data_IF_739928336405
#
_entry.id   IF_739928336405
#
_cell.length_a   1.000
_cell.length_b   1.000
_cell.length_c   1.000
_cell.angle_alpha   90.00
_cell.angle_beta   90.00
_cell.angle_gamma   90.00
#
_symmetry.space_group_name_H-M   'P 1'
#
loop_
_entity.id
_entity.type
_entity.pdbx_description
1 polymer ?
#
# COMPACT_ATOMS: atom_id res chain seq x y z
N UNK A 1 -18.17 5.30 -9.35
CA UNK A 1 -17.85 4.19 -8.90
C UNK A 1 -17.85 4.58 -7.11
N UNK A 2 -17.58 5.44 -6.39
CA UNK A 2 -17.79 6.53 -5.46
C UNK A 2 -19.17 6.22 -5.02
N UNK A 3 -20.07 6.32 -5.44
CA UNK A 3 -21.36 6.12 -5.11
C UNK A 3 -22.16 4.78 -4.51
N UNK A 4 -21.06 3.72 -4.91
CA UNK A 4 -21.37 2.32 -4.67
C UNK A 4 -20.65 1.99 -3.06
N UNK A 5 -19.79 2.98 -2.43
CA UNK A 5 -18.74 2.65 -1.35
C UNK A 5 -19.24 3.47 -0.44
N UNK A 6 -20.19 4.41 -0.59
CA UNK A 6 -20.24 5.17 0.53
C UNK A 6 -22.15 5.72 0.41
N UNK A 7 -22.19 5.48 1.49
CA UNK A 7 -24.04 5.92 1.68
C UNK A 7 -24.18 7.38 1.73
N UNK A 8 -23.19 8.22 1.96
CA UNK A 8 -23.34 8.88 2.79
C UNK A 8 -21.86 10.57 2.51
N UNK A 9 -22.23 10.70 1.36
CA UNK A 9 -20.72 12.05 1.37
C UNK A 9 -21.06 13.48 0.46
N UNK A 10 -21.74 14.09 1.51
CA UNK A 10 -21.94 15.67 1.26
C UNK A 10 -20.88 16.68 1.21
N UNK A 11 -19.60 15.92 1.68
CA UNK A 11 -18.54 17.46 1.30
C UNK A 11 -17.46 16.65 0.58
N UNK A 12 -17.68 15.52 -0.04
CA UNK A 12 -16.25 15.09 -1.25
C UNK A 12 -16.67 16.07 -2.05
N UNK A 13 -15.54 16.95 -2.45
CA UNK A 13 -15.14 17.27 -3.72
C UNK A 13 -14.55 16.88 -4.93
N UNK A 14 -14.39 16.66 -5.95
CA UNK A 14 -13.95 15.64 -7.07
C UNK A 14 -13.28 16.57 -8.25
N UNK A 15 -11.95 16.97 -8.38
CA UNK A 15 -11.37 17.27 -9.49
C UNK A 15 -10.71 15.98 -10.38
N UNK A 16 -11.00 16.69 -11.42
CA UNK A 16 -10.32 15.50 -12.77
C UNK A 16 -9.31 16.47 -13.09
N UNK A 17 -8.48 16.54 -12.42
CA UNK A 17 -6.95 17.17 -13.74
C UNK A 17 -5.86 16.74 -13.18
N UNK A 18 -4.95 17.14 -14.47
CA UNK A 18 -4.08 16.95 -14.09
C UNK A 18 -2.48 17.78 -14.34
N UNK A 19 -2.80 19.21 -14.58
CA UNK A 19 -2.21 20.04 -14.32
C UNK A 19 -1.35 20.71 -13.12
N UNK A 20 -0.82 20.57 -12.51
CA UNK A 20 -0.09 20.97 -11.47
C UNK A 20 -0.59 22.09 -10.97
N UNK A 21 -0.50 23.32 -11.24
CA UNK A 21 -0.77 24.72 -11.29
C UNK A 21 -2.18 24.84 -10.91
N UNK A 22 -3.43 24.26 -11.39
CA UNK A 22 -4.79 23.98 -11.46
C UNK A 22 -5.15 23.70 -10.35
N UNK A 23 -4.32 22.45 -10.16
CA UNK A 23 -4.50 21.58 -8.79
C UNK A 23 -4.16 22.74 -7.62
N UNK A 24 -3.22 23.35 -7.54
CA UNK A 24 -2.41 24.15 -6.62
C UNK A 24 -3.65 25.10 -6.53
N UNK A 25 -4.01 25.68 -6.81
CA UNK A 25 -5.16 27.25 -7.61
C UNK A 25 -6.32 26.32 -6.68
N UNK A 26 -7.53 24.96 -6.47
CA UNK A 26 -7.87 24.53 -6.57
C UNK A 26 -7.53 24.29 -4.98
N UNK A 27 -6.69 23.45 -4.55
CA UNK A 27 -6.29 23.76 -2.80
C UNK A 27 -6.38 24.51 -2.16
N UNK A 28 -5.49 25.67 -3.14
CA UNK A 28 -5.22 27.38 -2.05
C UNK A 28 -7.02 27.59 -2.21
N UNK A 29 -7.81 27.53 -3.33
CA UNK A 29 -9.33 28.10 -2.45
C UNK A 29 -9.90 27.26 -2.03
N UNK A 30 -10.12 25.71 -1.81
CA UNK A 30 -10.85 24.73 -1.08
C UNK A 30 -10.24 25.26 0.36
N UNK A 31 -9.01 24.87 0.63
CA UNK A 31 -8.37 25.05 2.17
C UNK A 31 -9.20 23.49 2.40
N UNK A 32 -8.89 22.28 2.29
CA UNK A 32 -9.72 21.28 2.46
C UNK A 32 -8.53 20.93 3.85
N UNK A 33 -9.44 19.99 5.12
CA UNK A 33 -8.24 19.95 6.04
C UNK A 33 -7.53 18.10 5.67
N UNK A 34 -8.16 17.55 4.17
CA UNK A 34 -7.35 16.28 3.70
C UNK A 34 -7.53 16.45 2.39
N UNK A 35 -6.88 16.16 1.92
CA UNK A 35 -6.52 16.05 0.00
C UNK A 35 -5.87 14.71 -0.23
N UNK A 36 -6.32 14.16 -1.31
CA UNK A 36 -6.06 13.39 -1.75
C UNK A 36 -5.41 13.00 -3.11
N UNK A 37 -4.47 12.55 -3.81
CA UNK A 37 -3.87 12.54 -4.98
C UNK A 37 -3.99 11.47 -5.84
N UNK A 38 -4.27 11.68 -6.43
CA UNK A 38 -4.55 9.81 -7.55
C UNK A 38 -4.65 9.87 -9.23
N UNK A 39 -3.36 9.94 -9.42
CA UNK A 39 -2.38 9.68 -8.64
C UNK A 39 -1.34 10.38 -8.89
N UNK A 40 -0.15 10.45 -8.09
CA UNK A 40 1.01 11.10 -8.33
C UNK A 40 2.03 10.98 -9.47
N UNK A 41 1.64 10.32 -9.97
CA UNK A 41 2.56 9.92 -11.72
C UNK A 41 1.56 10.72 -12.91
N UNK A 42 0.33 10.79 -12.58
CA UNK A 42 -0.57 11.28 -13.44
C UNK A 42 -0.34 13.01 -13.30
N UNK A 43 -0.12 14.04 -12.37
CA UNK A 43 0.64 15.05 -12.55
C UNK A 43 1.57 15.70 -13.21
N UNK A 44 1.47 16.58 -13.76
CA UNK A 44 2.84 17.53 -14.63
C UNK A 44 3.14 18.80 -14.14
N UNK A 45 3.98 19.07 -14.41
CA UNK A 45 4.26 20.86 -13.99
C UNK A 45 4.72 21.13 -15.48
N UNK A 46 4.10 22.03 -16.07
CA UNK A 46 4.05 22.22 -17.71
C UNK A 46 5.37 23.11 -17.79
N UNK A 47 6.05 23.73 -16.35
CA UNK A 47 7.57 24.40 -16.39
C UNK A 47 8.63 23.55 -16.94
N UNK A 48 8.30 22.24 -16.54
CA UNK A 48 9.45 21.18 -16.92
C UNK A 48 9.63 20.59 -18.06
N UNK A 49 10.91 20.40 -18.57
CA UNK A 49 11.02 19.74 -20.24
C UNK A 49 10.67 17.92 -19.80
N UNK A 50 10.48 17.87 -19.02
CA UNK A 50 10.44 16.10 -18.65
C UNK A 50 9.52 15.82 -19.00
N UNK A 51 9.01 14.51 -19.47
CA UNK A 51 7.48 13.85 -19.47
C UNK A 51 6.96 13.73 -17.87
N UNK A 52 5.59 13.60 -18.49
CA UNK A 52 4.65 13.40 -16.71
C UNK A 52 4.80 12.02 -16.74
N UNK A 53 5.10 12.05 -14.92
CA UNK A 53 5.81 10.31 -14.36
C UNK A 53 6.78 9.93 -14.46
N UNK A 54 7.69 11.21 -15.31
CA UNK A 54 9.08 11.16 -14.90
C UNK A 54 9.46 10.71 -13.63
N UNK A 55 10.75 10.68 -13.13
CA UNK A 55 11.34 11.23 -11.55
C UNK A 55 11.51 12.42 -10.87
N UNK A 56 11.70 13.57 -12.42
CA UNK A 56 11.40 14.80 -12.07
C UNK A 56 10.28 15.36 -11.60
N UNK A 57 9.33 15.03 -12.64
CA UNK A 57 7.45 15.56 -12.57
C UNK A 57 7.54 14.98 -11.26
N UNK A 58 7.53 13.83 -10.44
CA UNK A 58 7.27 13.35 -9.66
C UNK A 58 7.37 14.00 -8.31
N UNK A 59 8.74 14.33 -8.75
CA UNK A 59 9.52 14.30 -7.82
C UNK A 59 9.01 16.36 -7.03
N UNK A 60 9.33 17.42 -8.25
CA UNK A 60 8.50 18.56 -8.08
C UNK A 60 7.42 19.10 -8.20
N UNK A 61 6.26 17.82 -8.43
CA UNK A 61 4.99 17.69 -8.01
C UNK A 61 4.45 17.58 -6.84
N UNK A 62 5.10 16.75 -6.09
CA UNK A 62 5.05 16.31 -4.83
C UNK A 62 5.46 17.32 -3.85
N UNK A 63 6.84 17.91 -4.31
CA UNK A 63 7.75 18.90 -3.63
C UNK A 63 6.89 20.29 -3.31
N UNK A 64 5.82 20.65 -4.41
CA UNK A 64 4.75 21.32 -4.62
C UNK A 64 4.07 21.38 -3.52
N UNK A 65 3.11 20.56 -3.83
CA UNK A 65 2.39 19.88 -3.20
C UNK A 65 2.32 19.81 -1.54
N UNK A 66 3.43 19.02 -1.17
CA UNK A 66 3.89 19.38 0.05
C UNK A 66 3.97 20.40 1.00
N UNK A 67 4.88 21.60 0.47
CA UNK A 67 5.06 23.00 0.62
C UNK A 67 3.50 24.28 0.63
N UNK A 68 2.77 23.57 -0.24
CA UNK A 68 1.32 23.95 -0.17
C UNK A 68 0.57 23.11 1.05
N UNK A 69 0.25 21.85 1.42
CA UNK A 69 -0.19 21.39 2.22
C UNK A 69 0.38 21.47 4.08
N UNK A 70 1.30 21.95 4.06
CA UNK A 70 2.42 22.59 4.91
C UNK A 70 1.49 23.84 5.18
N UNK A 71 1.50 24.56 4.16
CA UNK A 71 1.13 26.22 4.85
C UNK A 71 -0.28 26.22 5.52
N UNK A 72 -1.41 25.23 4.76
CA UNK A 72 -2.12 25.43 5.28
C UNK A 72 -2.64 24.20 5.95
N UNK A 73 -1.84 23.53 6.52
CA UNK A 73 -2.13 22.38 7.33
C UNK A 73 -3.11 21.52 7.14
N UNK A 74 -3.16 21.45 5.79
CA UNK A 74 -3.77 20.05 5.34
C UNK A 74 -3.00 18.30 5.28
N UNK A 75 -4.14 17.86 5.97
CA UNK A 75 -3.67 16.10 5.35
C UNK A 75 -3.11 15.95 3.81
N UNK A 76 -1.91 15.74 4.01
CA UNK A 76 -1.96 15.37 2.08
C UNK A 76 -1.43 14.04 2.01
N UNK A 77 -2.54 12.93 1.03
CA UNK A 77 -2.27 11.56 0.82
C UNK A 77 -2.00 11.36 -0.85
N UNK A 78 -0.81 11.26 -1.08
CA UNK A 78 -0.24 10.71 -2.43
C UNK A 78 -0.27 9.84 -2.67
N UNK A 79 -1.07 8.96 -3.77
CA UNK A 79 -1.25 7.67 -4.07
C UNK A 79 0.09 7.63 -5.32
N UNK A 80 0.24 6.42 -4.87
CA UNK A 80 1.85 6.41 -6.32
C UNK A 80 1.28 4.80 -6.62
N UNK A 81 1.84 4.12 -7.73
CA UNK A 81 1.76 3.02 -8.64
C UNK A 81 3.31 2.55 -8.39
N UNK A 82 3.12 1.49 -8.09
CA UNK A 82 4.98 0.54 -7.93
C UNK A 82 4.38 -0.45 -9.00
N UNK A 83 5.57 -0.16 -10.42
CA UNK A 83 5.73 -0.90 -11.38
C UNK A 83 6.53 -2.11 -10.83
N UNK A 84 6.17 -3.34 -11.65
CA UNK A 84 7.44 -4.86 -11.27
C UNK A 84 8.52 -4.70 -11.43
N UNK A 85 8.78 -3.52 -12.22
CA UNK A 85 10.65 -3.36 -13.07
C UNK A 85 11.02 -2.04 -12.11
N UNK A 86 10.14 -1.71 -11.35
CA UNK A 86 11.59 -0.33 -10.45
C UNK A 86 11.85 0.71 -11.05
N UNK A 87 11.20 0.72 -12.85
CA UNK A 87 11.63 1.91 -13.29
C UNK A 87 11.11 2.70 -13.83
N UNK A 88 9.97 3.25 -13.30
CA UNK A 88 9.05 4.61 -13.46
C UNK A 88 9.52 5.03 -11.70
N UNK A 89 9.33 6.42 -11.29
CA UNK A 89 9.98 6.93 -10.50
C UNK A 89 8.79 6.82 -9.20
N UNK A 90 9.26 5.65 -8.10
CA UNK A 90 8.75 4.70 -7.58
C UNK A 90 8.26 5.57 -6.39
N UNK A 91 8.32 4.94 -5.44
CA UNK A 91 7.71 5.41 -3.73
C UNK A 91 9.20 5.92 -3.04
N UNK A 92 10.44 5.07 -3.62
CA UNK A 92 11.79 5.72 -3.34
C UNK A 92 12.24 7.23 -3.35
N UNK A 93 11.57 7.89 -4.47
CA UNK A 93 11.72 9.50 -4.66
C UNK A 93 11.01 10.27 -3.60
N UNK A 94 9.71 9.78 -3.36
CA UNK A 94 8.52 10.31 -2.41
C UNK A 94 9.39 9.81 -0.94
N UNK A 95 10.16 9.14 -0.53
CA UNK A 95 10.27 8.51 0.99
C UNK A 95 11.20 9.78 1.77
N UNK A 96 11.70 10.67 1.13
CA UNK A 96 12.44 11.82 2.03
C UNK A 96 11.44 12.83 1.43
N UNK A 97 10.50 13.53 1.14
CA UNK A 97 9.62 13.94 0.98
C UNK A 97 8.84 13.77 2.04
N UNK A 98 8.18 12.87 2.26
CA UNK A 98 6.76 12.54 3.19
C UNK A 98 6.92 12.13 4.50
N UNK A 99 6.14 12.08 5.15
CA UNK A 99 6.20 11.40 6.98
C UNK A 99 5.85 10.30 6.92
N UNK A 100 5.17 9.63 6.00
CA UNK A 100 5.02 8.50 6.36
C UNK A 100 4.79 7.89 4.68
N UNK A 101 5.21 6.14 4.48
CA UNK A 101 4.85 5.74 3.36
C UNK A 101 4.50 4.09 3.86
N UNK A 102 3.13 4.24 3.45
CA UNK A 102 2.44 2.82 3.48
C UNK A 102 2.41 1.84 1.99
N UNK A 103 2.60 0.82 2.33
CA UNK A 103 2.88 -0.18 1.12
C UNK A 103 1.25 -1.04 1.47
N UNK A 104 0.46 -1.25 0.22
CA UNK A 104 -0.14 -2.23 0.20
C UNK A 104 0.25 -3.33 -0.56
N UNK A 105 0.18 -4.66 0.36
CA UNK A 105 0.88 -5.55 -0.86
C UNK A 105 -0.15 -6.33 -0.95
N UNK A 106 -0.47 -7.58 -1.63
CA UNK A 106 -1.60 -8.42 -2.30
C UNK A 106 -1.05 -9.44 -3.34
N UNK A 107 -1.49 -10.69 -3.25
CA UNK A 107 -1.31 -11.16 -4.32
C UNK A 107 -2.12 -11.62 -4.91
N UNK A 108 -2.31 -12.14 -6.40
CA UNK A 108 -3.50 -12.00 -7.30
C UNK A 108 -4.33 -12.96 -6.85
N UNK A 109 -4.51 -13.83 -6.28
CA UNK A 109 -5.07 -15.31 -6.12
C UNK A 109 -5.36 -14.81 -4.93
N UNK A 110 -5.68 -13.64 -4.10
CA UNK A 110 -5.87 -13.84 -2.51
C UNK A 110 -6.88 -12.71 -2.26
N UNK A 111 -7.75 -12.63 -1.71
CA UNK A 111 -8.83 -11.55 -1.49
C UNK A 111 -8.34 -10.53 -0.22
N UNK A 112 -7.01 -10.89 0.35
CA UNK A 112 -6.45 -10.28 1.32
C UNK A 112 -5.34 -8.64 0.58
N UNK A 113 -5.33 -8.06 1.58
CA UNK A 113 -4.54 -6.53 1.13
C UNK A 113 -3.61 -6.60 2.57
N UNK A 114 -2.70 -6.73 2.46
CA UNK A 114 -1.57 -6.39 3.35
C UNK A 114 -1.36 -4.79 3.67
N UNK A 115 -1.59 -3.89 4.39
CA UNK A 115 -0.88 -2.58 4.68
C UNK A 115 0.38 -2.45 6.09
N UNK A 116 1.16 -2.14 5.32
CA UNK A 116 2.62 -2.08 6.11
C UNK A 116 2.69 -0.28 6.23
N UNK A 117 3.81 -0.12 7.40
CA UNK A 117 4.69 1.42 7.04
C UNK A 117 5.78 1.27 6.89
N UNK A 118 6.03 1.23 5.74
CA UNK A 118 7.68 1.58 5.33
C UNK A 118 8.46 2.46 6.02
N UNK A 119 7.87 4.01 6.10
CA UNK A 119 8.69 4.67 6.82
C UNK A 119 7.28 5.22 7.81
N UNK A 120 7.61 5.80 8.98
CA UNK A 120 6.71 6.62 9.47
C UNK A 120 7.47 7.63 10.58
N UNK A 121 7.20 8.88 10.63
CA UNK A 121 7.89 9.44 11.30
C UNK A 121 7.46 9.82 12.77
N UNK A 122 6.23 9.73 12.96
CA UNK A 122 5.30 9.50 13.90
C UNK A 122 4.82 8.52 14.85
N UNK A 123 5.66 7.10 14.84
CA UNK A 123 5.43 6.07 15.56
C UNK A 123 5.90 4.73 14.40
N UNK A 124 5.40 3.35 15.06
CA UNK A 124 6.32 2.63 14.76
C UNK A 124 6.03 1.97 13.09
N UNK A 125 6.47 1.27 12.74
CA UNK A 125 6.64 0.60 11.19
C UNK A 125 6.30 -0.86 11.20
N UNK A 126 6.25 -0.83 12.30
CA UNK A 126 6.40 -2.77 12.44
C UNK A 126 5.02 -3.58 12.39
N UNK A 127 3.95 -2.38 12.72
CA UNK A 127 2.01 -2.97 12.42
C UNK A 127 1.82 -3.39 11.22
N UNK A 128 1.16 -4.00 11.30
CA UNK A 128 0.12 -4.92 10.11
C UNK A 128 -1.18 -4.58 10.13
N UNK A 129 -1.43 -3.91 8.76
CA UNK A 129 -2.92 -3.92 9.07
C UNK A 129 -3.51 -5.53 7.47
N UNK A 130 -4.39 -5.76 7.97
CA UNK A 130 -5.30 -7.12 7.16
C UNK A 130 -6.24 -6.54 6.79
N UNK A 131 -6.77 -6.32 5.42
CA UNK A 131 -7.58 -6.17 4.71
C UNK A 131 -8.02 -6.79 4.19
N UNK A 132 -9.61 -7.64 3.46
CA UNK A 132 -10.35 -8.13 2.55
C UNK A 132 -10.99 -7.02 1.78
N UNK A 133 -10.93 -7.57 0.32
CA UNK A 133 -11.28 -7.20 -0.32
C UNK A 133 -13.04 -7.44 -1.21
N UNK A 134 -14.09 -7.28 -0.72
CA UNK A 134 -15.27 -7.43 -0.86
C UNK A 134 -15.97 -6.27 -1.63
N UNK A 135 -17.35 -6.87 -2.50
CA UNK A 135 -18.09 -6.19 -3.05
C UNK A 135 -17.88 -4.56 -2.19
N UNK A 136 -18.70 -4.63 -1.31
CA UNK A 136 -18.18 -3.32 -0.64
C UNK A 136 -17.20 -2.14 -0.95
N UNK A 137 -15.84 -3.05 -0.90
CA UNK A 137 -14.64 -2.43 -0.64
C UNK A 137 -13.71 -3.21 -0.02
N UNK A 138 -12.58 -2.39 1.00
CA UNK A 138 -11.87 -2.49 1.49
C UNK A 138 -12.05 -3.54 3.22
N UNK A 139 -12.35 -4.22 3.58
CA UNK A 139 -12.57 -4.37 5.37
C UNK A 139 -11.85 -4.99 5.66
N UNK A 140 -11.73 -4.53 6.91
CA UNK A 140 -10.40 -5.02 8.44
C UNK A 140 -11.09 -6.47 8.75
N UNK A 141 -9.97 -7.17 8.11
CA UNK A 141 -9.46 -8.40 9.06
C UNK A 141 -9.31 -8.14 10.60
N UNK A 142 -10.40 -8.21 11.76
CA UNK A 142 -10.21 -8.36 13.07
C UNK A 142 -9.83 -9.47 13.83
N UNK A 143 -9.17 -11.02 13.07
CA UNK A 143 -8.36 -11.74 13.58
C UNK A 143 -7.75 -12.21 12.24
N UNK A 144 -6.73 -11.80 11.89
CA UNK A 144 -5.91 -12.59 10.40
C UNK A 144 -5.64 -13.75 11.02
N UNK A 145 -5.20 -14.23 12.30
CA UNK A 145 -4.86 -15.72 12.37
C UNK A 145 -5.85 -16.51 11.59
N UNK A 146 -7.19 -16.50 11.66
CA UNK A 146 -7.97 -17.15 11.12
C UNK A 146 -7.92 -17.67 9.96
N UNK A 147 -7.31 -16.37 8.87
CA UNK A 147 -6.97 -17.04 7.61
C UNK A 147 -5.88 -17.83 7.18
N UNK A 148 -5.32 -18.05 7.78
CA UNK A 148 -3.97 -18.74 7.87
C UNK A 148 -4.07 -19.94 8.85
N UNK A 149 -5.41 -20.61 9.16
CA UNK A 149 -5.43 -21.76 9.90
C UNK A 149 -6.30 -22.36 8.96
N UNK A 150 -6.08 -23.91 8.74
CA UNK A 150 -6.71 -24.83 7.75
C UNK A 150 -8.01 -25.22 8.50
N UNK A 151 -7.94 -25.11 9.75
CA UNK A 151 -9.02 -26.34 10.71
C UNK A 151 -9.00 -27.18 10.74
N UNK A 152 -8.23 -28.39 9.55
CA UNK A 152 -8.17 -29.46 9.60
C UNK A 152 -6.56 -29.69 10.16
N UNK A 153 -6.79 -30.95 11.24
CA UNK A 153 -5.88 -32.06 12.07
C UNK A 153 -5.82 -32.90 10.95
N UNK A 154 -4.73 -32.73 9.96
CA UNK A 154 -4.09 -33.73 8.96
C UNK A 154 -2.39 -34.05 9.52
N UNK A 155 -1.85 -35.08 9.49
CA UNK A 155 -0.99 -35.45 9.53
C UNK A 155 0.01 -34.67 8.51
N UNK A 156 1.61 -33.89 8.96
CA UNK A 156 2.05 -33.46 8.26
C UNK A 156 1.98 -31.46 8.48
N UNK A 157 0.99 -31.52 9.78
CA UNK A 157 0.49 -30.22 10.23
C UNK A 157 0.71 -29.77 11.08
N UNK A 158 1.37 -28.76 11.53
CA UNK A 158 1.76 -28.43 12.69
C UNK A 158 1.63 -26.63 12.92
N UNK A 159 0.66 -26.26 13.80
CA UNK A 159 0.21 -24.87 13.94
C UNK A 159 1.20 -24.26 14.70
N UNK A 160 1.60 -22.88 14.58
CA UNK A 160 3.02 -22.45 14.86
C UNK A 160 2.14 -20.85 15.25
N UNK A 161 2.96 -20.38 15.72
CA UNK A 161 2.93 -18.87 16.22
C UNK A 161 3.94 -17.70 15.33
N UNK A 162 4.13 -17.48 14.12
CA UNK A 162 4.79 -16.76 13.69
C UNK A 162 4.52 -15.19 13.74
N UNK A 163 5.42 -14.02 14.27
CA UNK A 163 5.55 -12.76 14.75
C UNK A 163 6.32 -11.96 13.26
N UNK A 164 5.09 -11.44 12.84
CA UNK A 164 5.19 -10.40 11.71
C UNK A 164 4.98 -8.79 12.72
N UNK A 165 6.72 -8.67 12.58
CA UNK A 165 7.06 -7.26 13.32
C UNK A 165 6.67 -7.43 14.69
N UNK A 166 5.36 -6.76 15.27
CA UNK A 166 5.02 -7.09 16.56
C UNK A 166 3.86 -7.95 16.77
N UNK A 167 2.91 -7.96 15.59
CA UNK A 167 1.70 -9.09 15.40
C UNK A 167 1.98 -10.27 16.06
N UNK A 168 1.53 -11.07 16.66
CA UNK A 168 1.62 -12.94 16.51
C UNK A 168 0.62 -13.13 15.70
N UNK A 169 1.04 -13.96 14.55
CA UNK A 169 0.22 -14.73 13.73
C UNK A 169 0.14 -16.34 13.87
N UNK A 170 -1.09 -16.79 13.90
CA UNK A 170 -1.21 -18.15 14.27
C UNK A 170 -1.25 -18.89 12.89
N UNK A 171 -0.63 -19.60 12.32
CA UNK A 171 -0.40 -19.98 11.08
C UNK A 171 0.30 -21.73 11.07
N UNK A 172 -0.68 -22.48 9.97
CA UNK A 172 -0.59 -23.99 9.50
C UNK A 172 0.65 -23.97 8.88
N UNK A 173 1.46 -24.82 9.26
CA UNK A 173 2.63 -25.17 8.52
C UNK A 173 2.43 -26.75 8.31
N UNK A 174 2.72 -26.76 7.21
CA UNK A 174 2.40 -28.00 6.31
C UNK A 174 3.85 -28.04 5.47
N UNK A 175 3.98 -29.59 5.97
CA UNK A 175 5.34 -30.51 5.93
C UNK A 175 4.61 -31.73 4.90
N UNK A 176 5.12 -31.98 3.75
CA UNK A 176 4.49 -33.31 2.80
C UNK A 176 6.01 -34.04 2.89
N UNK A 177 6.42 -34.97 3.34
CA UNK A 177 7.42 -35.90 2.63
C UNK A 177 7.45 -37.52 1.98
N UNK A 178 7.72 -37.39 1.28
CA UNK A 178 8.26 -38.71 0.18
C UNK A 178 8.94 -39.18 0.02
N UNK A 179 9.31 -40.84 -0.09
CA UNK A 179 10.28 -41.34 -0.69
C UNK A 179 11.20 -40.85 -1.97
N UNK A 180 12.03 -40.92 -2.01
CA UNK A 180 12.83 -40.14 -3.61
C UNK A 180 14.05 -41.46 -3.52
N UNK A 181 14.27 -41.37 -4.76
CA UNK A 181 15.41 -42.25 -5.69
C UNK A 181 16.96 -41.75 -6.00
N UNK A 182 16.81 -40.01 -5.74
CA UNK A 182 18.08 -39.67 -5.60
C UNK A 182 18.71 -39.97 -4.10
N UNK A 183 19.93 -39.73 -4.51
CA UNK A 183 21.38 -39.94 -3.20
C UNK A 183 21.45 -38.90 -2.35
N UNK A 184 20.74 -38.05 -2.60
CA UNK A 184 20.56 -37.01 -1.27
C UNK A 184 18.65 -35.96 -1.35
N UNK A 185 18.55 -36.07 -0.25
CA UNK A 185 17.07 -35.30 0.10
C UNK A 185 16.93 -34.44 -0.57
N UNK A 186 16.36 -34.45 -1.30
CA UNK A 186 15.77 -32.85 -1.73
C UNK A 186 14.78 -31.95 -0.82
N UNK A 187 15.23 -30.96 -0.54
CA UNK A 187 13.57 -29.69 0.39
C UNK A 187 13.35 -28.47 -0.48
N UNK A 188 12.36 -28.27 -0.46
CA UNK A 188 11.87 -27.65 -1.19
C UNK A 188 11.06 -26.73 -0.13
N UNK A 189 10.84 -25.49 0.10
CA UNK A 189 9.77 -24.79 1.23
C UNK A 189 9.49 -23.15 0.03
N UNK A 190 8.33 -23.13 0.58
CA UNK A 190 7.08 -22.00 0.34
C UNK A 190 6.84 -21.13 1.62
N UNK A 191 6.75 -19.91 1.08
CA UNK A 191 6.72 -19.20 2.51
C UNK A 191 7.40 -19.02 3.66
N UNK A 192 8.44 -19.93 4.03
CA UNK A 192 9.22 -19.61 4.96
C UNK A 192 10.64 -19.69 4.52
N UNK A 193 11.72 -19.49 5.20
CA UNK A 193 13.27 -19.89 5.13
C UNK A 193 13.48 -21.32 5.33
N UNK A 194 14.90 -22.05 4.96
CA UNK A 194 15.15 -23.16 5.12
C UNK A 194 16.62 -22.80 5.28
#
# INVERSE_FOLDING_TARGET
>A
RWQRLTADSSDLQLLAETDLEMVLQELEALKPDVAVIDSIQALHDAELSSAPGSVAQVRECAAALQRLAKRQNTALLLVGHVTKEGALAGPKVLEHLVDAVLTFEGDRFASHRLLRAVKNRFGATHELGVFEMRGQGLEEVGNPSELFLSGEQANGVATIVACEGTRPLVVDLQALVSATSYASPRRTATGIAV
#
